data_IF_344366742190
#
_entry.id   IF_344366742190
#
_cell.length_a   1.000
_cell.length_b   1.000
_cell.length_c   1.000
_cell.angle_alpha   90.00
_cell.angle_beta   90.00
_cell.angle_gamma   90.00
#
_symmetry.space_group_name_H-M   'P 1'
#
loop_
_entity.id
_entity.type
_entity.pdbx_description
1 polymer ?
#
# COMPACT_ATOMS: atom_id res chain seq x y z
N UNK A 1 14.44 80.92 -31.83
CA UNK A 1 16.07 80.66 -30.81
C UNK A 1 15.49 78.99 -30.18
N UNK A 2 16.83 77.93 -30.71
CA UNK A 2 17.34 77.00 -29.56
C UNK A 2 16.43 75.99 -28.70
N UNK A 3 16.17 74.56 -29.55
CA UNK A 3 16.79 73.51 -29.05
C UNK A 3 16.36 73.08 -27.91
N UNK A 4 16.66 71.88 -27.87
CA UNK A 4 17.12 71.01 -26.56
C UNK A 4 15.69 70.54 -25.82
N UNK A 5 14.92 69.37 -25.63
CA UNK A 5 15.73 67.70 -25.26
C UNK A 5 16.61 67.49 -24.05
N UNK A 6 15.75 66.77 -23.47
CA UNK A 6 16.51 66.30 -22.12
C UNK A 6 15.90 64.89 -21.86
N UNK A 7 16.65 64.07 -22.48
CA UNK A 7 16.46 62.59 -21.76
C UNK A 7 16.95 62.30 -20.79
N UNK A 8 16.25 61.26 -19.97
CA UNK A 8 16.78 59.82 -18.74
C UNK A 8 17.05 60.55 -17.53
N UNK A 9 16.17 60.00 -16.49
CA UNK A 9 17.26 59.05 -15.50
C UNK A 9 16.00 57.62 -14.98
N UNK A 10 16.45 56.42 -15.30
CA UNK A 10 16.07 55.45 -14.75
C UNK A 10 16.56 55.65 -13.49
N UNK A 11 15.49 54.97 -12.19
CA UNK A 11 15.99 54.66 -11.21
C UNK A 11 15.27 53.82 -10.61
N UNK A 12 15.48 52.04 -10.55
CA UNK A 12 14.76 51.27 -10.23
C UNK A 12 14.53 51.10 -8.24
N UNK A 13 13.63 50.50 -8.07
CA UNK A 13 13.31 49.27 -7.09
C UNK A 13 12.14 49.24 -6.87
N UNK A 14 11.12 48.04 -6.43
CA UNK A 14 11.68 46.86 -6.85
C UNK A 14 10.45 46.04 -7.31
N UNK A 15 10.17 45.35 -8.61
CA UNK A 15 9.35 44.27 -9.03
C UNK A 15 9.10 43.44 -7.22
N UNK A 16 8.50 43.57 -6.90
CA UNK A 16 7.88 42.34 -5.85
C UNK A 16 7.75 41.00 -6.85
N UNK A 17 8.48 40.47 -6.07
CA UNK A 17 8.70 38.37 -7.28
C UNK A 17 7.08 37.77 -6.59
N UNK A 18 5.82 37.87 -7.55
CA UNK A 18 5.56 36.60 -7.38
C UNK A 18 6.73 35.20 -7.88
N UNK A 19 7.33 34.68 -6.83
CA UNK A 19 7.41 33.86 -6.43
C UNK A 19 7.19 32.66 -7.83
N UNK A 20 7.79 32.73 -8.77
CA UNK A 20 7.63 31.08 -9.22
C UNK A 20 6.68 30.09 -9.12
N UNK A 21 5.38 30.32 -9.77
CA UNK A 21 4.05 29.58 -10.43
C UNK A 21 4.08 29.52 -11.41
N UNK A 22 4.97 29.04 -12.49
CA UNK A 22 5.03 28.74 -13.57
C UNK A 22 4.31 27.52 -13.55
N UNK A 23 3.04 27.35 -13.29
CA UNK A 23 1.75 26.27 -13.42
C UNK A 23 1.69 25.74 -15.07
N UNK A 24 2.63 24.90 -15.49
CA UNK A 24 2.79 24.67 -16.78
C UNK A 24 0.81 24.00 -16.94
N UNK A 25 0.74 24.62 -18.13
CA UNK A 25 -1.01 24.67 -18.51
C UNK A 25 -0.87 23.05 -18.52
N UNK A 26 -1.23 21.95 -17.81
CA UNK A 26 -1.10 20.74 -18.31
C UNK A 26 -2.53 20.77 -18.86
N UNK A 27 -2.70 20.11 -20.28
CA UNK A 27 -4.21 20.00 -21.03
C UNK A 27 -5.11 19.32 -19.64
N UNK A 28 -6.59 19.93 -19.44
CA UNK A 28 -7.30 19.50 -18.87
C UNK A 28 -8.05 18.61 -20.42
N UNK A 29 -7.20 17.66 -20.94
CA UNK A 29 -8.43 16.78 -21.95
C UNK A 29 -8.99 15.72 -21.92
N UNK A 30 -10.67 16.36 -21.70
CA UNK A 30 -11.85 15.66 -21.33
C UNK A 30 -11.96 15.36 -22.86
N UNK A 31 -11.90 14.05 -23.03
CA UNK A 31 -11.94 13.25 -24.05
C UNK A 31 -13.56 12.61 -23.93
N UNK A 32 -14.78 12.49 -24.18
CA UNK A 32 -15.29 11.51 -24.22
C UNK A 32 -15.88 10.77 -25.36
N UNK A 33 -15.57 9.67 -25.24
CA UNK A 33 -16.00 8.73 -26.58
C UNK A 33 -17.75 8.19 -26.36
N UNK A 34 -18.37 8.33 -26.98
CA UNK A 34 -19.66 7.92 -27.14
C UNK A 34 -20.90 8.30 -27.57
N UNK A 35 -22.28 7.96 -27.94
CA UNK A 35 -23.25 8.12 -28.08
C UNK A 35 -24.32 9.12 -26.77
N UNK A 36 -24.89 9.76 -26.78
CA UNK A 36 -25.14 10.10 -25.49
C UNK A 36 -25.92 9.76 -24.17
N UNK A 37 -25.93 8.61 -24.91
CA UNK A 37 -26.40 7.52 -23.52
C UNK A 37 -25.53 6.49 -22.85
N UNK A 38 -24.42 6.46 -23.95
CA UNK A 38 -22.81 5.64 -23.31
C UNK A 38 -21.55 6.29 -23.30
N UNK A 39 -21.76 7.81 -22.83
CA UNK A 39 -20.20 8.40 -22.84
C UNK A 39 -19.45 7.65 -21.80
N UNK A 40 -18.36 7.70 -22.14
CA UNK A 40 -16.97 7.42 -21.56
C UNK A 40 -15.73 8.27 -21.49
N UNK A 41 -16.11 9.46 -20.62
CA UNK A 41 -15.25 10.30 -20.26
C UNK A 41 -13.55 10.01 -19.68
N UNK A 42 -12.57 10.43 -19.84
CA UNK A 42 -11.15 10.29 -19.99
C UNK A 42 -10.55 11.52 -19.40
N UNK A 43 -10.62 11.69 -18.35
CA UNK A 43 -9.78 12.74 -17.77
C UNK A 43 -8.49 12.41 -17.49
N UNK A 44 -7.67 13.42 -18.46
CA UNK A 44 -6.20 13.27 -18.55
C UNK A 44 -5.86 14.60 -17.57
N UNK A 45 -6.36 14.28 -16.52
CA UNK A 45 -6.00 15.25 -15.35
C UNK A 45 -4.33 14.47 -14.94
N UNK A 46 -3.22 15.05 -14.79
CA UNK A 46 -1.76 14.83 -13.97
C UNK A 46 -2.13 14.39 -12.49
N UNK A 47 -3.30 15.08 -11.47
CA UNK A 47 -3.46 14.38 -10.60
C UNK A 47 -4.57 13.62 -10.17
N UNK A 48 -5.35 13.06 -11.06
CA UNK A 48 -6.27 12.26 -11.37
C UNK A 48 -5.23 11.16 -11.73
N UNK A 49 -4.45 11.28 -12.65
CA UNK A 49 -3.33 9.65 -12.74
C UNK A 49 -2.14 9.38 -11.77
N UNK A 50 -1.80 10.47 -11.10
CA UNK A 50 -1.22 10.46 -10.09
C UNK A 50 -2.08 9.78 -8.92
N UNK A 51 -2.99 10.26 -8.34
CA UNK A 51 -4.07 9.55 -7.36
C UNK A 51 -4.55 7.67 -8.15
N UNK A 52 -4.93 7.68 -9.33
CA UNK A 52 -4.93 6.42 -9.98
C UNK A 52 -4.01 5.70 -10.15
N UNK A 53 -2.58 6.03 -9.95
CA UNK A 53 -1.04 4.83 -10.05
C UNK A 53 -1.38 4.57 -8.49
N UNK A 54 -0.99 5.52 -7.22
CA UNK A 54 -1.02 5.26 -6.95
C UNK A 54 -2.65 4.45 -5.69
N UNK A 55 -3.45 4.48 -6.33
CA UNK A 55 -4.19 3.19 -6.16
C UNK A 55 -4.37 2.03 -6.97
N UNK A 56 -3.98 2.34 -7.99
CA UNK A 56 -3.08 0.73 -8.62
C UNK A 56 -1.98 0.19 -7.52
N UNK A 57 -1.10 0.98 -7.06
CA UNK A 57 -0.22 0.69 -5.86
C UNK A 57 -0.83 0.71 -4.67
N UNK A 58 -1.62 -0.32 -4.46
CA UNK A 58 -2.72 -0.57 -3.59
C UNK A 58 -2.18 -1.07 -1.94
N UNK A 59 -0.88 -1.60 -2.43
CA UNK A 59 -0.26 -2.35 -0.92
C UNK A 59 0.68 -1.39 -0.72
N UNK A 60 1.26 -0.19 -1.25
CA UNK A 60 2.13 0.49 -0.95
C UNK A 60 1.15 2.13 -0.18
N UNK A 61 -0.33 1.50 -0.51
CA UNK A 61 -1.38 2.99 -0.02
C UNK A 61 -2.24 2.20 1.09
N UNK A 62 -2.37 0.67 1.06
CA UNK A 62 -2.85 0.60 2.58
C UNK A 62 -2.42 0.75 3.83
N UNK A 63 -3.28 1.51 4.47
CA UNK A 63 -2.94 2.03 5.40
C UNK A 63 -2.64 1.11 6.75
N UNK A 64 -1.56 1.00 7.37
CA UNK A 64 -1.35 0.52 8.47
C UNK A 64 -1.34 1.51 9.70
N UNK A 65 -1.44 1.26 10.88
CA UNK A 65 -1.04 1.79 12.14
C UNK A 65 0.49 1.78 12.68
N UNK A 66 1.11 3.00 12.57
CA UNK A 66 2.37 2.97 13.49
C UNK A 66 1.70 3.47 14.34
N UNK A 67 2.33 2.11 15.94
CA UNK A 67 1.84 1.96 16.59
C UNK A 67 2.95 3.46 17.71
N UNK A 68 2.15 4.07 18.97
CA UNK A 68 2.90 4.93 19.80
C UNK A 68 2.94 3.99 21.16
N UNK A 69 3.96 4.70 21.81
CA UNK A 69 3.86 4.29 23.39
C UNK A 69 2.73 4.62 23.87
N UNK A 70 2.09 5.70 23.76
CA UNK A 70 0.92 5.64 24.55
C UNK A 70 -0.63 4.53 23.87
N UNK A 71 -0.73 4.08 22.84
CA UNK A 71 -1.36 2.96 22.50
C UNK A 71 -0.87 1.49 22.93
N UNK A 72 0.18 1.51 23.12
CA UNK A 72 0.89 0.11 24.04
C UNK A 72 0.80 0.07 25.56
N UNK A 73 0.27 1.36 25.90
CA UNK A 73 0.10 1.32 27.33
C UNK A 73 -2.08 1.46 27.17
N UNK A 74 -2.35 1.76 26.13
CA UNK A 74 -3.54 1.60 25.95
C UNK A 74 -4.53 0.10 25.94
N UNK A 75 -3.51 -0.70 25.11
CA UNK A 75 -3.67 -2.09 24.79
C UNK A 75 -2.96 -2.89 25.70
N UNK A 76 -1.64 -2.46 26.95
CA UNK A 76 -1.95 -3.40 28.14
C UNK A 76 -2.64 -3.29 29.31
N UNK A 77 -3.52 -1.88 28.90
CA UNK A 77 -4.59 -2.02 30.38
C UNK A 77 -6.05 -3.50 29.57
N UNK A 78 -5.95 -3.85 28.28
CA UNK A 78 -6.87 -4.74 27.90
C UNK A 78 -6.46 -6.08 27.76
N UNK A 79 -4.88 -6.23 27.36
CA UNK A 79 -4.44 -7.00 26.95
C UNK A 79 -2.90 -7.28 26.79
N UNK A 80 -2.37 -7.22 28.25
CA UNK A 80 -1.20 -7.70 28.72
C UNK A 80 0.12 -7.99 27.45
N UNK A 81 -0.65 -9.49 26.89
CA UNK A 81 0.12 -10.32 25.91
C UNK A 81 -0.07 -9.86 24.75
N UNK A 82 -0.96 -8.87 24.15
CA UNK A 82 -0.54 -8.10 23.03
C UNK A 82 -0.29 -6.88 23.12
N UNK A 83 -0.02 -6.33 24.24
CA UNK A 83 0.50 -5.32 24.54
C UNK A 83 2.51 -5.61 24.33
N UNK A 84 2.86 -6.77 25.00
CA UNK A 84 4.50 -6.99 24.41
C UNK A 84 4.59 -7.03 22.67
N UNK A 85 3.71 -8.06 21.83
CA UNK A 85 3.73 -7.54 20.97
C UNK A 85 3.83 -7.28 20.43
N UNK A 86 2.52 -5.90 20.36
CA UNK A 86 2.84 -4.08 20.14
C UNK A 86 4.06 -3.15 20.45
N UNK A 87 4.89 -3.40 21.50
CA UNK A 87 6.15 -3.04 22.22
C UNK A 87 6.88 -3.22 20.99
N UNK A 88 7.38 -4.62 20.87
CA UNK A 88 7.93 -5.40 19.51
C UNK A 88 8.06 -4.71 18.41
N UNK A 89 6.62 -4.39 18.02
CA UNK A 89 6.66 -3.59 16.70
C UNK A 89 6.48 -1.88 16.60
N UNK A 90 6.34 -1.45 18.45
CA UNK A 90 7.24 -0.41 18.52
C UNK A 90 8.91 0.21 18.34
N UNK A 91 9.13 -0.71 18.98
CA UNK A 91 10.90 -0.94 19.09
C UNK A 91 11.43 -0.90 17.77
N UNK A 92 10.87 -1.80 16.82
CA UNK A 92 11.36 -1.39 15.23
C UNK A 92 10.55 -0.63 14.37
N UNK A 93 9.98 0.44 14.65
CA UNK A 93 9.28 1.06 14.20
C UNK A 93 8.23 0.90 12.89
N UNK A 94 7.70 -0.67 13.11
CA UNK A 94 6.93 -1.03 11.76
C UNK A 94 5.63 -0.87 12.11
N UNK A 95 5.43 -0.52 10.49
CA UNK A 95 3.48 -0.02 10.36
C UNK A 95 2.75 -1.57 10.55
N UNK A 96 1.98 -1.92 10.96
CA UNK A 96 1.37 -2.67 11.33
C UNK A 96 -0.56 -2.75 11.02
N UNK A 97 -1.25 -3.98 10.90
CA UNK A 97 -2.34 -4.04 11.35
C UNK A 97 -2.85 -4.91 12.93
N UNK A 98 -3.52 -4.02 13.40
CA UNK A 98 -3.99 -5.30 14.69
C UNK A 98 -4.34 -6.71 14.07
N UNK A 99 -4.83 -6.95 13.15
CA UNK A 99 -4.94 -8.75 13.23
C UNK A 99 -3.83 -9.23 13.13
N UNK A 100 -2.78 -8.42 12.46
CA UNK A 100 -1.45 -9.53 12.40
C UNK A 100 -0.74 -9.11 13.43
N UNK A 101 -0.85 -7.98 14.25
CA UNK A 101 -0.28 -7.61 15.63
C UNK A 101 0.10 -9.61 16.50
N UNK A 102 -1.32 -10.02 16.37
CA UNK A 102 -1.32 -11.56 17.14
C UNK A 102 -0.04 -12.29 16.79
N UNK A 103 0.95 -11.98 15.51
CA UNK A 103 1.75 -12.98 15.26
C UNK A 103 3.19 -12.82 15.33
N UNK A 104 3.10 -11.11 15.97
CA UNK A 104 4.27 -10.91 16.45
C UNK A 104 5.61 -11.28 17.60
N UNK A 105 5.00 -12.25 18.00
CA UNK A 105 5.41 -13.41 18.95
C UNK A 105 6.57 -13.75 17.74
N UNK A 106 6.30 -14.06 16.51
CA UNK A 106 7.59 -15.01 15.92
C UNK A 106 8.62 -13.68 15.25
N UNK A 107 9.68 -14.09 14.72
CA UNK A 107 10.56 -13.63 14.60
C UNK A 107 11.00 -13.77 13.06
N UNK A 108 9.96 -14.72 12.41
CA UNK A 108 10.25 -15.12 11.32
C UNK A 108 9.26 -13.77 10.16
N UNK A 109 8.26 -13.67 11.26
CA UNK A 109 7.24 -12.63 11.00
C UNK A 109 7.52 -10.72 11.26
N UNK A 110 8.32 -10.82 12.35
CA UNK A 110 9.33 -9.64 11.95
C UNK A 110 10.21 -9.74 11.37
N UNK A 111 10.99 -10.80 10.76
CA UNK A 111 12.17 -10.45 9.54
C UNK A 111 11.32 -10.10 8.29
N UNK A 112 10.32 -10.79 8.34
CA UNK A 112 9.77 -10.14 6.77
C UNK A 112 9.09 -8.82 6.65
N UNK A 113 8.22 -8.19 7.63
CA UNK A 113 7.70 -6.69 7.80
C UNK A 113 9.16 -5.84 7.68
N UNK A 114 10.22 -6.26 8.71
CA UNK A 114 11.24 -5.46 8.14
C UNK A 114 11.55 -5.32 6.38
N UNK A 115 12.21 -6.57 5.96
CA UNK A 115 11.71 -6.49 4.39
C UNK A 115 11.27 -5.68 3.80
N UNK A 116 9.93 -5.89 3.98
CA UNK A 116 8.85 -5.08 3.55
C UNK A 116 9.06 -3.28 3.54
N UNK A 117 9.28 -3.26 4.57
CA UNK A 117 9.92 -1.35 5.08
C UNK A 117 10.64 -1.13 4.50
N UNK A 118 11.88 -1.75 4.06
CA UNK A 118 12.63 -1.24 3.05
C UNK A 118 12.79 -1.09 1.77
N UNK A 119 12.39 -2.16 1.26
CA UNK A 119 11.53 -2.41 -0.14
C UNK A 119 10.40 -1.19 -0.27
N UNK A 120 9.57 -1.14 0.62
CA UNK A 120 8.33 0.24 0.29
C UNK A 120 9.42 1.60 0.55
N UNK A 121 10.90 1.63 1.16
CA UNK A 121 11.59 2.80 1.50
C UNK A 121 11.63 3.45 -0.33
N UNK A 122 12.18 2.04 -0.40
CA UNK A 122 13.33 1.92 -1.95
C UNK A 122 12.19 2.60 -3.07
N UNK A 123 10.84 1.85 -3.21
CA UNK A 123 9.58 2.52 -4.15
C UNK A 123 9.15 3.74 -3.76
N UNK A 124 9.49 4.35 -2.45
CA UNK A 124 9.09 5.57 -2.23
C UNK A 124 9.69 6.55 -3.01
N UNK A 125 10.70 6.34 -2.32
CA UNK A 125 12.08 6.93 -3.00
C UNK A 125 12.06 7.05 -4.61
N UNK A 126 12.05 5.41 -5.06
CA UNK A 126 12.01 5.95 -6.38
C UNK A 126 10.49 6.32 -7.31
N UNK A 127 9.86 7.14 -6.47
CA UNK A 127 8.31 7.45 -7.15
C UNK A 127 8.50 8.95 -6.95
N UNK A 128 9.08 9.30 -5.63
CA UNK A 128 9.62 10.52 -5.32
C UNK A 128 10.60 11.28 -6.22
N UNK A 129 11.55 10.36 -6.82
CA UNK A 129 12.33 10.59 -7.74
C UNK A 129 11.85 10.95 -9.24
N UNK A 130 11.12 10.16 -9.50
CA UNK A 130 10.90 10.40 -10.72
C UNK A 130 10.00 11.44 -11.72
N UNK A 131 10.33 11.86 -12.76
CA UNK A 131 10.39 12.67 -13.72
C UNK A 131 8.68 13.31 -13.60
N UNK A 132 8.64 14.88 -13.79
CA UNK A 132 7.12 14.71 -13.54
C UNK A 132 6.17 14.22 -15.32
N UNK A 133 5.31 13.55 -15.04
CA UNK A 133 4.73 12.96 -16.05
C UNK A 133 4.70 11.78 -16.46
N UNK A 134 6.24 10.95 -15.45
CA UNK A 134 5.96 9.65 -16.08
C UNK A 134 5.70 8.97 -14.70
N UNK A 135 4.59 8.28 -14.88
CA UNK A 135 3.78 7.30 -14.06
C UNK A 135 4.14 5.66 -14.48
N UNK A 136 4.84 5.23 -14.73
CA UNK A 136 5.34 3.95 -14.71
C UNK A 136 5.65 3.38 -13.28
N UNK A 137 4.63 2.18 -13.36
CA UNK A 137 5.12 1.23 -12.08
C UNK A 137 6.71 1.05 -11.73
N UNK A 138 6.92 1.28 -10.51
CA UNK A 138 8.17 0.80 -10.13
C UNK A 138 8.82 -0.87 -10.55
N UNK A 139 9.83 -1.28 -11.12
CA UNK A 139 10.02 -1.97 -10.94
C UNK A 139 10.01 -3.61 -9.69
N UNK A 140 10.21 -2.74 -8.83
CA UNK A 140 10.27 -3.42 -6.97
C UNK A 140 8.87 -3.63 -6.69
N UNK A 141 7.70 -2.94 -7.43
CA UNK A 141 6.46 -3.37 -6.93
C UNK A 141 6.00 -4.59 -7.65
N UNK A 142 6.73 -5.09 -8.48
CA UNK A 142 6.13 -6.02 -9.47
C UNK A 142 6.04 -7.12 -8.61
N UNK A 143 7.24 -7.78 -8.07
CA UNK A 143 7.16 -9.07 -6.90
C UNK A 143 6.65 -8.39 -5.57
N UNK A 144 6.04 -7.55 -4.86
CA UNK A 144 5.63 -7.34 -3.94
C UNK A 144 4.90 -8.03 -3.72
N UNK A 145 4.49 -9.06 -2.99
CA UNK A 145 3.51 -9.36 -1.66
C UNK A 145 3.46 -9.17 -0.27
N UNK A 146 2.72 -8.92 0.15
CA UNK A 146 2.07 -8.72 1.51
C UNK A 146 2.45 -9.96 2.38
N UNK A 147 3.59 -9.44 3.66
CA UNK A 147 3.83 -10.39 4.52
C UNK A 147 2.35 -11.10 5.04
N UNK A 148 2.08 -12.42 5.02
CA UNK A 148 0.85 -12.88 5.26
C UNK A 148 1.19 -13.99 6.58
N UNK A 149 0.85 -13.63 7.77
CA UNK A 149 0.90 -14.84 7.93
C UNK A 149 0.47 -16.64 7.44
N UNK A 150 1.33 -17.41 7.87
CA UNK A 150 1.00 -18.90 6.91
C UNK A 150 -0.33 -19.40 7.71
N UNK A 151 -0.79 -19.86 6.41
CA UNK A 151 -2.61 -20.49 7.47
C UNK A 151 -2.09 -21.42 8.36
N UNK A 152 -1.06 -22.37 8.67
CA UNK A 152 -1.08 -23.24 9.50
C UNK A 152 -0.87 -22.55 11.14
N UNK A 153 -0.18 -21.33 11.00
CA UNK A 153 -0.16 -20.37 12.57
C UNK A 153 -1.49 -19.92 12.88
N UNK A 154 -2.93 -19.82 11.97
CA UNK A 154 -4.21 -19.46 12.36
C UNK A 154 -5.23 -21.01 13.67
N UNK A 155 -5.30 -20.86 14.95
CA UNK A 155 -5.60 -21.39 15.58
C UNK A 155 -6.85 -21.82 15.14
N UNK A 156 -7.57 -21.11 14.06
CA UNK A 156 -9.12 -22.20 14.02
C UNK A 156 -8.56 -23.21 12.39
N UNK A 157 -7.23 -23.17 12.27
CA UNK A 157 -7.00 -23.98 10.81
C UNK A 157 -6.01 -25.35 11.64
N UNK A 158 -5.38 -25.03 12.89
CA UNK A 158 -4.62 -25.96 13.22
C UNK A 158 -5.13 -26.35 14.78
N UNK A 159 -6.27 -26.72 14.28
CA UNK A 159 -7.50 -27.48 15.71
C UNK A 159 -6.37 -28.99 16.77
N UNK A 160 -5.53 -28.47 18.20
CA UNK A 160 -5.23 -29.38 18.82
C UNK A 160 -5.92 -30.67 18.49
N UNK A 161 -5.39 -32.02 18.45
CA UNK A 161 -5.69 -32.94 18.46
C UNK A 161 -6.62 -33.68 19.58
N UNK A 162 -6.23 -32.51 20.62
CA UNK A 162 -7.31 -33.13 21.83
C UNK A 162 -8.67 -32.70 22.08
N UNK A 163 -8.73 -31.60 21.25
CA UNK A 163 -10.21 -30.83 21.09
C UNK A 163 -10.56 -31.73 19.87
N UNK A 164 -10.36 -32.00 19.09
CA UNK A 164 -10.87 -32.87 18.10
C UNK A 164 -11.23 -34.36 18.77
N UNK A 165 -10.98 -34.94 20.10
CA UNK A 165 -11.43 -35.72 20.83
C UNK A 165 -12.75 -35.56 21.30
N UNK A 166 -12.61 -34.48 22.24
CA UNK A 166 -14.28 -33.70 22.76
C UNK A 166 -14.60 -33.24 21.88
N UNK A 167 -15.12 -32.70 20.88
CA UNK A 167 -16.08 -32.13 20.14
C UNK A 167 -16.33 -33.11 18.68
N UNK A 168 -17.45 -33.65 18.91
CA UNK A 168 -17.70 -34.67 17.23
C UNK A 168 -17.83 -34.17 16.08
N UNK A 169 -18.14 -33.24 16.24
CA UNK A 169 -18.93 -32.36 15.22
C UNK A 169 -17.44 -31.66 14.59
N UNK A 170 -16.46 -30.52 15.63
CA UNK A 170 -15.15 -30.60 15.23
C UNK A 170 -14.65 -31.17 13.89
N UNK A 171 -14.50 -32.64 14.64
CA UNK A 171 -13.59 -33.78 14.02
C UNK A 171 -14.29 -34.20 12.09
N UNK A 172 -15.83 -34.13 12.36
CA UNK A 172 -16.36 -34.21 11.50
C UNK A 172 -15.85 -32.73 9.97
N UNK A 173 -16.09 -31.73 10.60
CA UNK A 173 -15.28 -30.83 9.79
C UNK A 173 -13.89 -30.72 9.18
N UNK A 174 -12.82 -31.31 9.94
CA UNK A 174 -11.70 -31.59 9.59
C UNK A 174 -11.78 -32.57 8.38
N UNK A 175 -12.54 -33.90 8.69
CA UNK A 175 -12.21 -34.82 7.81
C UNK A 175 -13.23 -34.28 6.69
N UNK A 176 -14.59 -33.52 6.60
CA UNK A 176 -14.87 -32.82 5.24
C UNK A 176 -14.00 -32.44 4.67
N UNK A 177 -12.76 -30.86 5.30
CA UNK A 177 -12.00 -30.68 4.83
C UNK A 177 -10.76 -31.14 4.45
N UNK A 178 -10.54 -32.30 4.67
CA UNK A 178 -9.65 -32.97 4.54
C UNK A 178 -10.22 -33.80 2.55
N UNK A 179 -11.09 -33.86 2.79
CA UNK A 179 -11.82 -34.89 1.70
C UNK A 179 -11.68 -34.08 0.48
N UNK A 180 -12.50 -32.56 0.67
CA UNK A 180 -12.74 -31.18 -0.22
C UNK A 180 -11.01 -31.32 -0.91
N UNK A 181 -9.94 -31.25 0.48
CA UNK A 181 -8.43 -30.83 -0.46
C UNK A 181 -7.99 -31.65 -1.52
N UNK A 182 -8.09 -32.80 -0.50
CA UNK A 182 -8.15 -33.84 -1.64
C UNK A 182 -8.51 -34.37 -3.04
N UNK A 183 -9.69 -33.71 -3.02
CA UNK A 183 -10.74 -33.68 -3.91
C UNK A 183 -9.79 -32.15 -5.46
N UNK A 184 -9.71 -31.13 -4.39
CA UNK A 184 -9.07 -30.10 -5.12
C UNK A 184 -7.75 -30.49 -5.30
N UNK A 185 -6.85 -31.03 -5.28
CA UNK A 185 -5.84 -31.77 -5.39
C UNK A 185 -5.83 -32.31 -6.78
N UNK A 186 -6.75 -33.24 -7.01
CA UNK A 186 -6.74 -34.21 -7.91
C UNK A 186 -7.47 -33.18 -9.36
N UNK A 187 -8.37 -32.48 -9.09
CA UNK A 187 -9.06 -31.60 -9.78
C UNK A 187 -8.39 -30.46 -10.52
N UNK A 188 -6.88 -30.85 -10.08
CA UNK A 188 -6.21 -29.44 -10.70
C UNK A 188 -6.20 -29.81 -12.63
N UNK A 189 -6.77 -29.13 -13.71
CA UNK A 189 -6.91 -29.71 -14.70
C UNK A 189 -5.50 -29.44 -15.93
N UNK A 190 -5.05 -30.17 -16.43
CA UNK A 190 -4.09 -30.42 -17.54
C UNK A 190 -4.90 -29.59 -18.69
N UNK A 191 -3.95 -28.49 -18.39
CA UNK A 191 -3.70 -27.32 -19.30
C UNK A 191 -2.91 -26.70 -20.09
N UNK A 192 -1.91 -27.45 -19.89
CA UNK A 192 -0.83 -27.02 -21.34
C UNK A 192 -1.13 -27.74 -22.72
N UNK A 193 -2.11 -26.45 -23.26
CA UNK A 193 -2.02 -26.64 -24.99
C UNK A 193 -1.15 -26.20 -25.40
N UNK A 194 -0.13 -27.23 -26.05
CA UNK A 194 0.96 -27.22 -26.92
C UNK A 194 -0.11 -26.83 -28.20
N UNK A 195 0.18 -25.53 -28.83
CA UNK A 195 -0.60 -24.87 -30.22
C UNK A 195 0.50 -23.89 -30.41
#
# INVERSE_FOLDING_TARGET
MLRAGRRLAAAMAPKGNPALHAKAEVPDVLVSFGNQADQITFVSHPGVMAVSKLLEMGHVTQYRAVLTQSDVHAIAEHDPDLARKAQTAVDEGLAVNFQDLQYFDKPEFVAAFRKEQQLLKEVRGEVLNAPKGQYNIPKAVKDYKLPMAPRNWRPEVNVPSEALEVDPQLRMKEELSGLVRKHLATSKPTGQLSG
#
